data_IF_524550956016
#
_entry.id   IF_524550956016
#
_cell.length_a   1.000
_cell.length_b   1.000
_cell.length_c   1.000
_cell.angle_alpha   90.00
_cell.angle_beta   90.00
_cell.angle_gamma   90.00
#
_symmetry.space_group_name_H-M   'P 1'
#
loop_
_entity.id
_entity.type
_entity.pdbx_description
1 polymer ?
#
# COMPACT_ATOMS: atom_id res chain seq x y z
N UNK A 1 48.33 40.27 6.92
CA UNK A 1 47.75 40.13 8.73
C UNK A 1 46.58 39.99 8.28
N UNK A 2 45.62 38.83 7.30
CA UNK A 2 44.51 39.32 7.06
C UNK A 2 43.84 37.84 6.72
N UNK A 3 44.36 36.96 7.14
CA UNK A 3 44.36 35.44 6.48
C UNK A 3 43.65 34.92 8.15
N UNK A 4 43.57 35.73 9.63
CA UNK A 4 43.71 35.05 10.95
C UNK A 4 42.00 35.53 10.99
N UNK A 5 41.52 36.90 10.17
CA UNK A 5 39.78 37.05 10.38
C UNK A 5 39.26 36.17 9.56
N UNK A 6 39.54 35.82 8.18
CA UNK A 6 38.79 34.69 7.43
C UNK A 6 38.77 33.26 8.17
N UNK A 7 39.67 33.06 8.83
CA UNK A 7 39.05 31.89 9.04
C UNK A 7 38.00 31.79 10.57
N UNK A 8 38.42 32.51 11.23
CA UNK A 8 37.50 33.04 12.33
C UNK A 8 35.74 33.46 11.94
N UNK A 9 35.88 34.22 10.81
CA UNK A 9 34.33 34.28 9.98
C UNK A 9 34.00 33.10 9.67
N UNK A 10 34.62 32.11 9.27
CA UNK A 10 34.00 30.56 8.63
C UNK A 10 33.34 29.96 9.77
N UNK A 11 34.40 29.92 10.52
CA UNK A 11 34.30 29.37 11.92
C UNK A 11 32.66 29.76 12.70
N UNK A 12 32.20 31.00 12.48
CA UNK A 12 31.20 31.70 13.15
C UNK A 12 30.25 31.59 11.63
N UNK A 13 30.20 30.89 10.69
CA UNK A 13 29.20 30.50 10.21
C UNK A 13 28.66 29.01 10.43
N UNK A 14 29.67 28.64 10.25
CA UNK A 14 29.27 26.94 10.87
C UNK A 14 28.78 26.57 11.99
N UNK A 15 28.72 27.47 13.14
CA UNK A 15 28.04 27.62 14.21
C UNK A 15 26.49 28.01 14.13
N UNK A 16 26.49 29.03 13.03
CA UNK A 16 25.08 29.26 12.96
C UNK A 16 24.27 28.55 11.94
N UNK A 17 24.36 28.00 11.66
CA UNK A 17 23.77 26.35 10.79
C UNK A 17 23.34 25.54 12.01
N UNK A 18 23.36 25.67 13.19
CA UNK A 18 23.12 24.80 14.04
C UNK A 18 21.61 24.95 15.48
N UNK A 19 21.12 26.00 14.70
CA UNK A 19 20.42 26.62 16.21
C UNK A 19 19.12 27.49 14.88
N UNK A 20 18.23 26.40 14.35
CA UNK A 20 17.05 26.91 14.28
C UNK A 20 16.27 25.63 13.10
N UNK A 21 15.58 25.22 13.89
CA UNK A 21 14.82 24.42 13.74
C UNK A 21 14.25 23.11 14.03
N UNK A 22 14.04 22.56 14.44
CA UNK A 22 13.08 21.76 15.49
C UNK A 22 12.30 20.96 14.36
N UNK A 23 12.42 20.26 13.50
CA UNK A 23 10.82 19.90 12.53
C UNK A 23 11.27 18.24 12.73
N UNK A 24 10.25 17.91 14.24
CA UNK A 24 10.07 16.78 13.98
C UNK A 24 10.95 15.81 12.79
N UNK A 25 12.19 15.13 13.28
CA UNK A 25 13.05 13.84 12.35
C UNK A 25 12.45 12.72 12.75
N UNK A 26 11.44 12.27 13.44
CA UNK A 26 10.47 11.04 13.65
C UNK A 26 9.73 10.55 12.49
N UNK A 27 8.98 11.69 11.43
CA UNK A 27 8.37 11.64 10.61
C UNK A 27 8.93 11.52 9.32
N UNK A 28 10.25 11.80 9.21
CA UNK A 28 10.81 11.65 7.67
C UNK A 28 11.84 10.48 7.68
N UNK A 29 12.02 9.38 8.64
CA UNK A 29 12.46 8.37 8.80
C UNK A 29 11.43 7.51 9.01
N UNK A 30 10.26 7.62 9.07
CA UNK A 30 8.83 6.47 8.68
C UNK A 30 8.68 6.44 7.16
N UNK A 31 8.56 8.04 6.44
CA UNK A 31 8.57 8.54 4.90
C UNK A 31 9.51 8.09 4.61
N UNK A 32 11.00 7.80 4.62
CA UNK A 32 11.94 7.42 3.64
C UNK A 32 12.35 6.28 3.80
N UNK A 33 11.74 5.72 5.66
CA UNK A 33 11.57 3.89 5.33
C UNK A 33 10.75 3.15 4.39
N UNK A 34 9.53 4.09 3.62
CA UNK A 34 8.30 3.49 2.67
C UNK A 34 8.82 4.05 1.61
N UNK A 35 9.57 4.91 1.67
CA UNK A 35 9.61 5.15 -0.25
C UNK A 35 10.71 4.40 -0.35
N UNK A 36 11.83 3.77 0.46
CA UNK A 36 12.56 3.16 0.03
C UNK A 36 12.78 1.60 -0.19
N UNK A 37 11.23 0.82 0.45
CA UNK A 37 11.27 -0.53 -0.04
C UNK A 37 10.80 -0.51 -1.70
N UNK A 38 11.88 -0.98 -2.05
CA UNK A 38 12.14 -1.34 -3.53
C UNK A 38 10.78 -2.07 -3.89
N UNK A 39 9.49 -0.68 -4.03
CA UNK A 39 8.16 -1.71 -4.89
C UNK A 39 8.44 -2.15 -6.53
N UNK A 40 9.53 -2.77 -6.54
CA UNK A 40 10.48 -4.11 -7.30
C UNK A 40 9.10 -4.84 -7.75
N UNK A 41 9.22 -4.76 -9.60
CA UNK A 41 8.18 -5.79 -10.23
C UNK A 41 8.78 -7.15 -9.57
N UNK A 42 7.69 -7.40 -8.18
CA UNK A 42 8.06 -8.98 -7.90
C UNK A 42 7.39 -10.07 -9.13
N UNK A 43 8.09 -11.01 -9.65
CA UNK A 43 7.49 -11.89 -10.17
C UNK A 43 6.49 -12.52 -9.28
N UNK A 44 6.41 -12.52 -7.95
CA UNK A 44 6.26 -13.55 -6.93
C UNK A 44 5.40 -13.40 -6.09
N UNK A 45 4.99 -11.52 -6.75
CA UNK A 45 3.60 -11.56 -5.98
C UNK A 45 2.61 -11.19 -6.49
N UNK A 46 1.37 -11.00 -6.45
CA UNK A 46 0.24 -10.41 -6.94
C UNK A 46 -0.18 -9.01 -6.91
N UNK A 47 -0.64 -8.10 -7.42
CA UNK A 47 -1.02 -6.63 -6.73
C UNK A 47 -1.04 -6.33 -5.76
N UNK A 48 -2.65 -7.45 -5.94
CA UNK A 48 -3.05 -7.04 -3.93
C UNK A 48 -2.02 -7.73 -2.77
N UNK A 49 -0.65 -8.22 -3.45
CA UNK A 49 0.27 -8.52 -2.36
C UNK A 49 0.44 -9.85 -2.08
N UNK A 50 -0.79 -10.77 -2.66
CA UNK A 50 -0.65 -12.56 -2.74
C UNK A 50 0.56 -12.84 -2.86
N UNK A 51 1.19 -14.20 -2.24
CA UNK A 51 2.37 -14.96 -2.86
C UNK A 51 1.72 -15.92 -3.75
N UNK A 52 2.05 -15.92 -5.02
CA UNK A 52 1.84 -16.25 -6.05
C UNK A 52 2.46 -17.92 -5.68
N UNK A 53 1.60 -18.95 -6.53
CA UNK A 53 1.96 -20.34 -6.10
C UNK A 53 3.52 -20.52 -7.26
N UNK A 54 4.13 -21.31 -6.18
CA UNK A 54 5.97 -21.18 -7.07
C UNK A 54 5.52 -22.13 -8.47
N UNK A 55 4.53 -22.73 -8.89
CA UNK A 55 4.87 -23.17 -10.63
C UNK A 55 3.87 -21.90 -11.26
N UNK A 56 3.49 -21.10 -10.75
CA UNK A 56 2.40 -20.22 -11.61
C UNK A 56 3.35 -19.27 -11.07
N UNK A 57 4.43 -18.05 -11.27
CA UNK A 57 4.91 -17.15 -11.06
C UNK A 57 4.28 -15.94 -12.04
N UNK A 58 4.07 -14.47 -11.82
CA UNK A 58 3.48 -13.67 -12.34
C UNK A 58 4.14 -13.66 -13.84
N UNK A 59 2.93 -13.70 -14.78
CA UNK A 59 3.44 -13.73 -15.86
C UNK A 59 2.43 -13.54 -17.49
N UNK A 60 3.00 -13.22 -18.31
CA UNK A 60 1.58 -13.44 -19.49
C UNK A 60 1.42 -14.83 -20.01
N UNK A 61 0.26 -14.84 -19.50
CA UNK A 61 -0.25 -16.55 -19.86
C UNK A 61 -0.92 -16.73 -21.47
N UNK A 62 -0.78 -17.73 -22.08
CA UNK A 62 -1.23 -18.06 -23.34
C UNK A 62 -3.11 -17.01 -23.53
N UNK A 63 -3.02 -16.35 -24.82
CA UNK A 63 -4.56 -16.09 -25.08
C UNK A 63 -4.95 -15.01 -24.06
N UNK A 64 -4.13 -13.91 -23.00
CA UNK A 64 -4.39 -12.81 -22.05
C UNK A 64 -3.73 -12.01 -22.27
N UNK A 65 -3.96 -10.50 -22.16
CA UNK A 65 -2.94 -9.69 -22.42
C UNK A 65 -3.04 -8.87 -20.80
N UNK A 66 -2.84 -9.95 -19.78
CA UNK A 66 -3.02 -8.75 -19.03
C UNK A 66 -1.70 -10.01 -18.18
N UNK A 67 -0.80 -9.47 -17.27
CA UNK A 67 0.16 -10.55 -16.31
C UNK A 67 -0.81 -10.87 -14.97
N UNK A 68 -0.93 -12.40 -14.83
CA UNK A 68 -1.63 -12.83 -13.68
C UNK A 68 -0.88 -14.03 -13.08
N UNK A 69 -1.28 -14.88 -12.26
CA UNK A 69 -0.40 -15.76 -11.65
C UNK A 69 -1.94 -16.40 -10.42
N UNK A 70 -1.97 -18.32 -10.21
CA UNK A 70 -2.66 -18.89 -9.89
C UNK A 70 -2.23 -18.16 -8.28
N UNK A 71 -2.64 -18.29 -7.18
CA UNK A 71 -2.71 -17.71 -5.97
C UNK A 71 -2.21 -18.88 -4.67
N UNK A 72 -3.36 -20.35 -5.43
CA UNK A 72 -3.52 -21.38 -4.72
C UNK A 72 -3.45 -22.64 -5.85
N UNK A 73 -3.95 -24.01 -4.80
CA UNK A 73 -4.38 -25.04 -6.26
C UNK A 73 -5.83 -25.40 -6.21
N UNK A 74 -6.89 -24.48 -5.69
CA UNK A 74 -7.89 -24.40 -5.87
C UNK A 74 -8.30 -23.58 -7.50
N UNK A 75 -6.96 -23.08 -7.94
CA UNK A 75 -7.25 -22.05 -9.03
C UNK A 75 -7.92 -20.99 -9.19
N UNK A 76 -7.30 -20.40 -7.68
CA UNK A 76 -7.35 -19.35 -7.48
C UNK A 76 -6.50 -18.04 -7.77
N UNK A 77 -6.57 -17.23 -8.60
CA UNK A 77 -5.71 -16.25 -9.25
C UNK A 77 -6.07 -14.94 -8.98
N UNK A 78 -4.80 -14.12 -9.04
CA UNK A 78 -4.90 -12.41 -9.20
C UNK A 78 -4.33 -12.33 -10.42
N UNK A 79 -4.03 -10.63 -10.21
CA UNK A 79 -3.19 -10.24 -11.04
C UNK A 79 -2.18 -9.48 -10.67
N UNK A 80 -1.42 -9.63 -11.94
CA UNK A 80 0.00 -9.01 -11.49
C UNK A 80 0.73 -7.81 -12.56
N UNK A 81 1.14 -6.88 -11.07
CA UNK A 81 2.12 -5.89 -12.05
C UNK A 81 3.13 -6.05 -13.00
N UNK A 82 3.22 -5.40 -13.74
CA UNK A 82 3.64 -5.26 -14.85
C UNK A 82 4.81 -3.86 -15.15
N UNK A 83 4.82 -3.36 -13.87
CA UNK A 83 5.50 -2.33 -13.56
C UNK A 83 5.39 -1.69 -11.97
N UNK A 84 5.95 -1.13 -11.89
CA UNK A 84 6.20 -0.48 -9.96
C UNK A 84 4.63 0.05 -9.99
N UNK A 85 3.76 0.25 -8.33
CA UNK A 85 2.82 0.71 -8.18
C UNK A 85 2.91 1.80 -8.24
N UNK A 86 2.69 2.82 -8.62
CA UNK A 86 2.56 4.28 -8.67
C UNK A 86 1.41 5.07 -7.72
N UNK A 87 1.63 5.61 -7.05
CA UNK A 87 1.04 6.61 -5.65
C UNK A 87 0.75 7.77 -6.71
N UNK A 88 -0.12 8.60 -7.46
CA UNK A 88 -0.51 9.45 -7.42
C UNK A 88 -0.72 10.38 -6.31
N UNK A 89 -0.08 11.23 -5.42
CA UNK A 89 0.21 11.96 -4.79
C UNK A 89 -0.51 13.28 -4.76
N UNK A 90 -1.63 13.77 -4.12
CA UNK A 90 -2.46 14.95 -4.38
C UNK A 90 -4.00 14.59 -4.70
N UNK A 91 -4.26 13.35 -4.56
CA UNK A 91 -5.77 13.23 -4.97
C UNK A 91 -6.57 12.09 -4.74
N UNK A 92 -5.95 11.22 -3.27
CA UNK A 92 -6.71 10.64 -2.57
C UNK A 92 -6.86 9.11 -3.35
N UNK A 93 -6.55 9.15 -4.39
CA UNK A 93 -6.30 7.81 -5.56
C UNK A 93 -5.53 6.49 -4.99
N UNK A 94 -6.57 5.93 -4.82
CA UNK A 94 -5.18 4.02 -4.77
C UNK A 94 -4.62 3.70 -5.18
N UNK A 95 -3.30 3.31 -4.87
CA UNK A 95 -2.37 3.12 -5.82
C UNK A 95 -2.26 1.82 -7.20
N UNK A 96 -2.16 2.35 -8.18
CA UNK A 96 -2.67 1.80 -9.51
C UNK A 96 -1.13 1.10 -10.28
N UNK A 97 -0.79 0.41 -10.90
CA UNK A 97 0.02 -0.50 -11.61
C UNK A 97 -0.69 -0.66 -12.88
N UNK A 98 0.51 -1.52 -13.61
CA UNK A 98 0.18 -1.93 -15.25
C UNK A 98 -0.23 -3.25 -14.98
N UNK A 99 -0.56 -3.61 -15.38
CA UNK A 99 -0.88 -5.71 -15.49
C UNK A 99 -1.01 -5.75 -17.39
N UNK A 100 0.07 -5.48 -17.66
CA UNK A 100 0.14 -5.89 -19.39
C UNK A 100 -0.62 -5.05 -20.00
N UNK A 101 -1.56 -5.18 -20.35
CA UNK A 101 -2.54 -3.65 -21.21
C UNK A 101 -4.13 -3.42 -20.42
N UNK A 102 -4.04 -4.20 -19.05
CA UNK A 102 -4.63 -3.19 -18.33
C UNK A 102 -4.09 -2.30 -17.12
N UNK A 103 -5.07 -1.70 -16.29
CA UNK A 103 -4.57 -1.75 -14.88
C UNK A 103 -5.39 -1.88 -13.68
N UNK A 104 -4.64 -2.41 -12.77
CA UNK A 104 -4.89 -2.96 -11.31
C UNK A 104 -4.37 -2.29 -10.28
N UNK A 105 -5.23 -1.79 -8.74
CA UNK A 105 -4.90 -1.52 -8.02
C UNK A 105 -4.41 -2.33 -7.24
N UNK A 106 -3.27 -1.98 -6.30
CA UNK A 106 -1.93 -2.45 -5.92
C UNK A 106 -2.21 -2.50 -4.27
N UNK A 107 -1.52 -3.03 -3.59
CA UNK A 107 -1.23 -2.93 -2.45
C UNK A 107 0.46 -2.71 -1.80
N UNK A 108 1.07 -2.30 -0.81
CA UNK A 108 2.19 -2.21 -0.81
C UNK A 108 2.23 -3.41 0.65
N UNK A 109 2.52 -4.70 0.42
CA UNK A 109 2.90 -5.70 1.35
C UNK A 109 3.02 -4.93 2.82
N UNK A 110 2.14 -5.08 3.94
CA UNK A 110 2.20 -4.97 5.34
C UNK A 110 2.78 -6.13 5.81
N UNK A 111 3.73 -6.59 6.49
CA UNK A 111 3.93 -7.99 7.06
C UNK A 111 3.20 -8.34 8.42
N UNK A 112 2.90 -6.19 8.80
CA UNK A 112 1.87 -6.51 10.09
C UNK A 112 0.69 -5.99 9.81
N UNK A 113 0.21 -6.33 8.98
CA UNK A 113 -1.05 -5.62 8.75
C UNK A 113 -2.30 -6.00 9.52
N UNK A 114 -3.16 -5.88 9.62
CA UNK A 114 -4.37 -6.29 10.99
C UNK A 114 -5.50 -6.11 9.96
N UNK A 115 -6.40 -6.26 10.09
CA UNK A 115 -8.07 -6.51 9.95
C UNK A 115 -8.35 -5.41 10.89
N UNK A 116 -9.92 -4.91 10.67
CA UNK A 116 -10.26 -3.45 11.28
C UNK A 116 -10.60 -4.21 12.81
N UNK A 117 -10.83 -5.23 12.63
CA UNK A 117 -10.87 -5.94 14.30
C UNK A 117 -9.48 -6.27 15.07
N UNK A 118 -8.52 -6.08 15.09
CA UNK A 118 -7.33 -6.18 15.09
C UNK A 118 -7.14 -7.60 15.64
N UNK A 119 -7.49 -8.49 14.43
CA UNK A 119 -6.92 -9.96 13.62
C UNK A 119 -5.83 -9.76 12.56
N UNK A 120 -4.40 -10.70 12.77
CA UNK A 120 -3.54 -10.57 12.22
C UNK A 120 -3.48 -11.19 10.66
N UNK A 121 -3.62 -10.29 9.49
CA UNK A 121 -3.75 -10.96 8.23
C UNK A 121 -2.75 -11.91 8.20
N UNK A 122 -3.04 -12.88 7.60
CA UNK A 122 -2.05 -14.10 6.60
C UNK A 122 -0.82 -13.38 5.76
N UNK A 123 0.26 -13.92 5.90
CA UNK A 123 1.31 -13.13 4.75
C UNK A 123 1.30 -13.62 3.65
N UNK A 124 0.03 -14.63 3.46
CA UNK A 124 -0.20 -15.10 1.94
C UNK A 124 -1.40 -14.71 1.29
N UNK A 125 -2.16 -14.01 2.59
CA UNK A 125 -3.01 -12.75 1.72
C UNK A 125 -3.13 -11.58 2.66
N UNK A 126 -2.27 -10.80 2.34
CA UNK A 126 -2.06 -9.87 3.58
C UNK A 126 -3.10 -8.96 3.10
N UNK A 127 -3.33 -7.78 4.16
CA UNK A 127 -4.10 -6.76 3.69
C UNK A 127 -3.74 -6.00 2.15
N UNK A 128 -4.66 -5.99 1.28
CA UNK A 128 -4.92 -5.92 0.15
C UNK A 128 -5.91 -5.69 -0.72
N UNK A 129 -6.40 -5.25 -2.41
CA UNK A 129 -7.04 -5.30 -3.16
C UNK A 129 -7.17 -6.40 -4.16
N UNK A 130 -7.81 -7.84 -3.61
CA UNK A 130 -7.36 -8.92 -4.51
C UNK A 130 -8.75 -8.90 -5.48
N UNK A 131 -7.99 -9.71 -6.19
CA UNK A 131 -9.53 -10.23 -7.31
C UNK A 131 -9.96 -11.27 -6.88
N UNK A 132 -11.30 -11.02 -6.81
CA UNK A 132 -12.48 -11.78 -6.22
C UNK A 132 -13.83 -12.12 -7.55
N UNK A 133 -13.46 -11.46 -8.95
CA UNK A 133 -14.20 -11.62 -10.02
C UNK A 133 -15.29 -10.86 -9.61
N UNK A 134 -15.09 -9.57 -8.83
CA UNK A 134 -16.36 -8.54 -8.69
C UNK A 134 -16.08 -7.62 -8.93
N UNK A 135 -17.09 -5.77 -9.05
CA UNK A 135 -16.89 -4.74 -9.21
C UNK A 135 -16.23 -4.06 -8.10
N UNK A 136 -16.09 -4.51 -6.93
CA UNK A 136 -16.17 -4.36 -5.82
C UNK A 136 -14.53 -3.96 -5.52
N UNK A 137 -14.10 -3.19 -4.53
CA UNK A 137 -12.51 -2.71 -4.50
C UNK A 137 -11.88 -2.50 -3.10
N UNK A 138 -12.62 -3.51 -2.55
CA UNK A 138 -11.85 -3.30 -1.26
C UNK A 138 -10.58 -3.86 -0.47
N UNK A 139 -10.15 -3.09 0.33
CA UNK A 139 -8.98 -3.65 1.29
C UNK A 139 -9.62 -4.90 2.58
N UNK A 140 -8.88 -6.54 1.71
CA UNK A 140 -9.12 -7.55 2.89
C UNK A 140 -8.03 -8.58 3.12
N UNK A 141 -8.24 -9.10 3.93
CA UNK A 141 -7.23 -10.03 4.14
C UNK A 141 -7.60 -11.20 4.55
N UNK A 142 -7.35 -12.40 4.75
CA UNK A 142 -7.50 -13.69 5.40
C UNK A 142 -6.73 -13.70 6.79
N UNK A 143 -7.70 -14.17 8.05
CA UNK A 143 -7.07 -14.05 9.55
C UNK A 143 -6.74 -14.70 10.05
N UNK A 144 -7.06 -16.73 8.85
CA UNK A 144 -6.74 -17.70 9.31
C UNK A 144 -6.56 -18.44 7.84
N UNK A 145 -6.41 -19.50 8.67
CA UNK A 145 -6.14 -21.00 6.98
C UNK A 145 -7.46 -21.46 7.07
N UNK A 146 -8.37 -21.03 7.60
CA UNK A 146 -9.56 -21.54 7.46
C UNK A 146 -10.29 -20.94 6.40
N UNK A 147 -9.54 -19.57 5.60
CA UNK A 147 -9.98 -18.63 5.07
C UNK A 147 -11.44 -17.52 5.50
N UNK A 148 -11.25 -17.11 6.50
CA UNK A 148 -12.01 -16.16 7.06
C UNK A 148 -11.54 -15.27 6.80
N UNK A 149 -11.96 -14.14 6.55
CA UNK A 149 -11.33 -12.52 6.07
C UNK A 149 -12.18 -11.69 6.87
N UNK A 150 -11.44 -10.50 6.89
CA UNK A 150 -11.91 -9.19 7.49
C UNK A 150 -11.15 -8.14 6.39
N UNK A 151 -12.59 -7.26 6.42
CA UNK A 151 -11.78 -5.92 5.93
C UNK A 151 -10.40 -5.54 6.77
N UNK A 152 -9.47 -4.67 5.99
CA UNK A 152 -8.36 -3.75 6.41
C UNK A 152 -8.10 -2.86 5.85
N UNK A 153 -7.77 -1.55 6.86
CA UNK A 153 -6.99 -0.59 6.25
C UNK A 153 -6.82 -0.09 5.08
N UNK A 154 -7.26 0.97 4.09
CA UNK A 154 -6.50 1.37 3.31
C UNK A 154 -5.31 2.26 3.79
N UNK A 155 -3.95 2.65 3.05
CA UNK A 155 -3.09 2.43 3.71
C UNK A 155 -3.30 4.18 3.88
N UNK A 156 -3.62 5.23 2.70
CA UNK A 156 -4.07 6.69 3.26
C UNK A 156 -5.00 7.24 4.10
N UNK A 157 -5.98 6.32 5.03
CA UNK A 157 -7.12 6.40 5.47
C UNK A 157 -7.05 5.24 6.48
N UNK A 158 -5.69 5.50 7.57
CA UNK A 158 -5.78 4.33 8.45
C UNK A 158 -6.48 4.86 9.44
N UNK A 159 -6.28 3.61 10.23
CA UNK A 159 -7.54 3.48 11.43
C UNK A 159 -7.42 5.14 12.36
N UNK A 160 -8.04 5.84 12.21
CA UNK A 160 -8.15 7.26 13.08
C UNK A 160 -9.43 7.77 13.06
N UNK A 161 -9.34 9.11 14.05
CA UNK A 161 -10.49 9.75 14.66
C UNK A 161 -11.36 10.54 13.88
N UNK A 162 -10.92 11.06 12.59
CA UNK A 162 -10.71 12.13 11.25
C UNK A 162 -12.05 13.00 11.94
N UNK A 163 -11.76 13.73 12.74
CA UNK A 163 -12.82 14.57 13.86
C UNK A 163 -14.57 14.16 14.27
N UNK A 164 -14.18 12.64 14.32
CA UNK A 164 -15.40 11.69 14.92
C UNK A 164 -14.93 11.25 16.09
N UNK A 165 -16.27 10.85 16.91
CA UNK A 165 -16.20 10.44 18.14
C UNK A 165 -15.61 9.01 18.17
N UNK A 166 -15.55 8.13 17.12
CA UNK A 166 -15.49 6.90 16.71
C UNK A 166 -13.96 6.37 15.89
N UNK A 167 -13.17 5.28 15.94
CA UNK A 167 -12.50 5.43 14.99
C UNK A 167 -12.92 4.22 13.76
N UNK A 168 -12.43 4.83 12.43
CA UNK A 168 -12.84 4.45 11.59
C UNK A 168 -11.87 4.63 10.06
N UNK A 169 -11.96 3.77 9.29
CA UNK A 169 -10.89 3.78 7.60
C UNK A 169 -11.89 3.44 6.75
N UNK A 170 -10.85 3.72 5.57
CA UNK A 170 -11.49 3.79 4.39
C UNK A 170 -11.17 2.09 3.74
N UNK A 171 -11.93 1.24 3.71
CA UNK A 171 -12.28 -0.09 3.68
C UNK A 171 -12.01 -0.28 1.69
N UNK A 172 -12.60 0.28 1.17
CA UNK A 172 -12.45 0.68 -0.13
C UNK A 172 -13.07 1.36 -0.95
N UNK A 173 -14.46 0.43 -1.98
CA UNK A 173 -15.07 1.21 -2.75
C UNK A 173 -16.07 0.38 -3.59
N UNK A 174 -16.81 0.53 -3.62
CA UNK A 174 -17.96 0.03 -4.38
C UNK A 174 -18.81 0.67 -5.35
N UNK A 175 -17.84 -0.18 -6.59
CA UNK A 175 -18.62 0.38 -7.80
C UNK A 175 -20.06 0.15 -8.22
N UNK A 176 -20.62 -0.78 -7.59
CA UNK A 176 -21.91 -1.42 -7.51
C UNK A 176 -23.35 -0.59 -7.26
N UNK A 177 -22.68 0.84 -6.88
CA UNK A 177 -23.72 1.07 -6.48
C UNK A 177 -24.32 2.79 -7.58
N UNK A 178 -23.19 3.36 -8.35
CA UNK A 178 -23.47 4.49 -9.38
C UNK A 178 -21.86 4.27 -9.87
N UNK A 179 -22.03 4.12 -11.52
CA UNK A 179 -20.46 4.09 -11.94
C UNK A 179 -19.86 5.68 -12.36
N UNK A 180 -20.70 7.14 -11.85
CA UNK A 180 -20.48 7.79 -11.62
C UNK A 180 -19.91 8.46 -10.51
N UNK A 181 -20.14 7.76 -9.20
CA UNK A 181 -19.64 8.05 -8.08
C UNK A 181 -19.27 6.94 -7.38
N UNK A 182 -17.88 7.02 -7.34
CA UNK A 182 -16.93 6.15 -6.24
C UNK A 182 -17.84 6.17 -4.80
N UNK A 183 -18.32 5.42 -4.29
CA UNK A 183 -18.95 5.30 -2.51
C UNK A 183 -17.36 4.98 -2.33
N UNK A 184 -16.64 5.39 -1.23
CA UNK A 184 -16.06 4.98 -0.53
C UNK A 184 -16.54 4.09 0.64
N UNK A 185 -16.09 3.00 0.84
CA UNK A 185 -16.75 2.11 1.99
C UNK A 185 -15.59 2.36 2.88
N UNK A 186 -16.54 2.62 3.93
CA UNK A 186 -15.80 3.03 5.31
C UNK A 186 -15.99 1.65 6.51
N UNK A 187 -15.40 1.53 7.45
CA UNK A 187 -15.32 0.67 8.01
C UNK A 187 -14.51 1.40 9.89
N UNK A 188 -15.35 0.61 10.88
CA UNK A 188 -14.95 0.87 12.14
C UNK A 188 -14.14 -0.11 12.66
N UNK A 189 -12.88 0.53 13.16
CA UNK A 189 -12.09 -0.06 13.78
C UNK A 189 -12.31 0.20 15.10
N UNK A 190 -11.36 -1.51 15.75
CA UNK A 190 -11.41 -1.56 16.93
C UNK A 190 -9.92 -0.77 17.27
N UNK A 191 -9.70 -0.14 18.68
CA UNK A 191 -8.19 0.33 19.08
C UNK A 191 -8.02 0.26 20.03
#
# INVERSE_FOLDING_TARGET
MTYRLLVSILLIVMHAVHAEGDINIANHSLYKNFVEREISISTRYTAGGTMCRQDSNCGFHVGTSYSWCYVDYSDDWDYCCTAQCIWRIGKGGKPKCVSGNTFQYCSAPDDDAKDVDLRPCLPTHPCGIHNEGGTSEYYWCYVDLNRNWGFCCSPFVPCAKYGRSYYWCDAGTDASLDPETEYTHFEFCKV
#
